data_IF_043973713082
#
_entry.id   IF_043973713082
#
_cell.length_a   1.000
_cell.length_b   1.000
_cell.length_c   1.000
_cell.angle_alpha   90.00
_cell.angle_beta   90.00
_cell.angle_gamma   90.00
#
_symmetry.space_group_name_H-M   'P 1'
#
loop_
_entity.id
_entity.type
_entity.pdbx_description
1 polymer ?
#
# COMPACT_ATOMS: atom_id res chain seq x y z
N UNK A 1 -11.56 8.00 4.54
CA UNK A 1 -11.42 7.39 6.13
C UNK A 1 -12.03 6.56 6.23
N UNK A 2 -12.09 5.41 7.14
CA UNK A 2 -12.77 4.46 7.45
C UNK A 2 -12.82 4.62 9.23
N UNK A 3 -14.24 3.79 9.17
CA UNK A 3 -14.38 3.41 10.94
C UNK A 3 -13.85 2.11 10.88
N UNK A 4 -13.01 1.63 11.92
CA UNK A 4 -12.77 0.51 12.30
C UNK A 4 -13.28 -0.10 13.09
N UNK A 5 -13.42 -1.61 12.92
CA UNK A 5 -13.92 -2.64 13.45
C UNK A 5 -14.51 -2.26 14.55
N UNK A 6 -15.63 -2.44 15.66
CA UNK A 6 -15.44 -1.71 17.12
C UNK A 6 -14.55 -3.17 18.06
N UNK A 7 -14.80 -4.45 17.01
CA UNK A 7 -13.65 -5.13 17.74
C UNK A 7 -12.52 -5.93 17.90
N UNK A 8 -11.72 -5.28 17.25
CA UNK A 8 -10.73 -4.75 17.17
C UNK A 8 -9.52 -4.68 17.83
N UNK A 9 -8.62 -5.36 18.08
CA UNK A 9 -7.86 -5.33 19.68
C UNK A 9 -7.26 -4.28 19.50
N UNK A 10 -6.57 -3.50 18.49
CA UNK A 10 -6.25 -2.21 18.45
C UNK A 10 -6.95 -0.88 17.95
N UNK A 11 -6.97 -0.15 18.39
CA UNK A 11 -7.68 1.09 18.08
C UNK A 11 -9.02 0.89 17.42
N UNK A 12 -10.20 -0.47 17.41
CA UNK A 12 -11.13 -0.72 17.44
C UNK A 12 -12.22 0.54 17.58
N UNK A 13 -13.04 0.78 16.35
CA UNK A 13 -14.12 1.60 16.31
C UNK A 13 -13.55 3.29 15.97
N UNK A 14 -12.17 3.82 16.15
CA UNK A 14 -11.65 4.75 15.50
C UNK A 14 -12.03 5.12 14.40
N UNK A 15 -11.74 6.54 13.79
CA UNK A 15 -11.27 6.62 12.10
C UNK A 15 -9.95 6.76 11.84
N UNK A 16 -9.68 5.95 10.84
CA UNK A 16 -8.16 5.67 10.14
C UNK A 16 -8.31 5.81 8.80
N UNK A 17 -7.15 6.07 7.99
CA UNK A 17 -6.72 5.69 6.51
C UNK A 17 -6.71 4.01 6.28
N UNK A 18 -7.59 3.58 5.38
CA UNK A 18 -7.31 2.23 5.09
C UNK A 18 -5.48 2.22 5.07
N UNK A 19 -5.13 1.06 5.51
CA UNK A 19 -3.42 0.49 5.93
C UNK A 19 -3.57 -0.86 6.69
N UNK A 20 -2.57 -1.28 6.78
CA UNK A 20 -2.01 -2.58 7.18
C UNK A 20 -1.05 -2.95 7.20
N UNK A 21 -0.04 -4.02 7.62
CA UNK A 21 1.34 -4.48 7.07
C UNK A 21 1.82 -4.78 5.47
N UNK A 22 2.68 -4.08 5.42
CA UNK A 22 3.34 -4.62 4.07
C UNK A 22 3.02 -6.23 4.22
N UNK A 23 2.96 -7.09 3.12
CA UNK A 23 2.71 -8.47 3.25
C UNK A 23 4.38 -8.88 1.93
N UNK A 24 4.78 -9.66 2.29
CA UNK A 24 5.20 -10.93 1.08
C UNK A 24 5.40 -10.43 -0.48
N UNK A 25 4.02 -10.70 -0.45
CA UNK A 25 3.31 -10.19 -2.03
C UNK A 25 3.21 -9.20 -2.59
N UNK A 26 3.16 -8.02 -1.57
CA UNK A 26 3.53 -6.83 -1.97
C UNK A 26 4.85 -6.02 -2.87
N UNK A 27 5.69 -7.32 -2.62
CA UNK A 27 7.09 -7.13 -3.41
C UNK A 27 7.32 -7.38 -4.52
N UNK A 28 6.32 -8.58 -5.19
CA UNK A 28 6.39 -8.74 -6.45
C UNK A 28 6.61 -8.15 -7.74
N UNK A 29 7.96 -8.54 -8.12
CA UNK A 29 8.47 -7.67 -9.50
C UNK A 29 7.45 -7.20 -10.60
N UNK A 30 6.38 -8.02 -10.87
CA UNK A 30 5.21 -7.77 -11.63
C UNK A 30 3.92 -6.44 -11.15
N UNK A 31 3.67 -6.72 -9.67
CA UNK A 31 3.51 -5.53 -9.03
C UNK A 31 4.19 -4.38 -8.81
N UNK A 32 5.29 -4.75 -8.73
CA UNK A 32 6.23 -3.57 -8.62
C UNK A 32 6.22 -2.27 -10.05
N UNK A 33 6.34 -3.41 -10.98
CA UNK A 33 6.37 -3.00 -12.52
C UNK A 33 5.32 -2.04 -12.96
N UNK A 34 3.61 -1.95 -12.01
CA UNK A 34 2.68 -1.92 -12.23
C UNK A 34 2.65 0.06 -11.65
N UNK A 35 3.21 -0.06 -10.59
CA UNK A 35 3.18 1.61 -10.55
C UNK A 35 3.81 2.74 -11.31
N UNK A 36 2.90 3.20 -11.65
CA UNK A 36 3.09 4.63 -12.44
C UNK A 36 3.47 6.12 -11.32
N UNK A 37 4.33 7.03 -12.03
CA UNK A 37 4.49 8.00 -11.42
C UNK A 37 5.61 7.76 -10.18
N UNK A 38 6.42 6.32 -9.44
CA UNK A 38 6.88 6.76 -8.46
C UNK A 38 7.45 5.10 -8.65
N UNK A 39 8.85 5.08 -8.89
CA UNK A 39 9.30 4.06 -9.48
C UNK A 39 10.58 3.48 -7.70
N UNK A 40 11.06 2.36 -8.02
CA UNK A 40 11.86 1.97 -6.61
C UNK A 40 13.02 2.69 -6.36
N UNK A 41 14.09 3.48 -7.21
CA UNK A 41 14.59 4.43 -6.70
C UNK A 41 14.16 5.46 -6.33
N UNK A 42 13.11 6.25 -6.58
CA UNK A 42 12.49 7.47 -6.07
C UNK A 42 11.83 6.75 -4.46
N UNK A 43 11.11 5.96 -4.61
CA UNK A 43 10.84 5.15 -3.10
C UNK A 43 11.67 5.12 -2.61
N UNK A 44 12.70 4.73 -2.64
CA UNK A 44 14.18 4.50 -1.73
C UNK A 44 14.56 5.81 -1.51
N UNK A 45 14.49 6.48 -1.58
CA UNK A 45 14.94 8.30 -1.71
C UNK A 45 14.23 8.76 -0.30
N UNK A 46 12.80 8.04 -0.14
CA UNK A 46 11.57 8.88 0.75
C UNK A 46 11.69 7.66 2.12
N UNK A 47 11.95 6.44 2.20
CA UNK A 47 12.00 5.68 3.20
C UNK A 47 12.93 4.97 2.88
N UNK A 48 14.13 3.85 4.31
CA UNK A 48 14.89 2.97 4.28
C UNK A 48 14.40 1.34 3.41
N UNK A 49 15.04 1.28 3.47
CA UNK A 49 14.96 -0.45 2.84
C UNK A 49 15.63 -1.58 2.95
N UNK A 50 15.27 -2.68 3.30
CA UNK A 50 16.41 -3.44 2.82
C UNK A 50 15.88 -4.75 1.32
N UNK A 51 17.03 -5.58 1.56
CA UNK A 51 17.24 -6.04 -0.04
C UNK A 51 15.71 -6.94 -0.28
N UNK A 52 15.20 -7.16 0.63
CA UNK A 52 14.06 -8.38 0.79
C UNK A 52 12.50 -7.29 0.91
N UNK A 53 12.57 -6.22 1.17
CA UNK A 53 11.64 -5.50 0.89
C UNK A 53 11.84 -3.75 0.24
N UNK A 54 11.84 -3.76 -0.93
CA UNK A 54 11.91 -1.95 -1.66
C UNK A 54 11.16 -1.60 -1.03
N UNK A 55 11.46 -0.19 -0.99
CA UNK A 55 10.34 1.44 -0.38
C UNK A 55 8.74 1.09 -1.18
N UNK A 56 8.93 1.06 -2.23
CA UNK A 56 7.96 0.99 -3.48
C UNK A 56 6.61 0.05 -2.64
N UNK A 57 7.38 -1.19 -1.75
CA UNK A 57 6.09 -2.29 -1.33
C UNK A 57 5.18 -1.56 -0.42
N UNK A 58 5.81 -0.69 0.27
CA UNK A 58 4.95 0.01 1.22
C UNK A 58 3.49 1.09 0.50
N UNK A 59 4.06 1.25 -0.60
CA UNK A 59 2.56 2.31 -1.72
C UNK A 59 1.87 1.14 -2.33
N UNK A 60 2.34 0.09 -2.66
CA UNK A 60 1.61 -1.31 -2.98
C UNK A 60 0.75 -1.72 -2.22
N UNK A 61 1.18 -1.80 -0.73
CA UNK A 61 0.48 -2.56 0.77
C UNK A 61 -0.72 -1.48 0.66
N UNK A 62 -0.11 -0.08 0.85
CA UNK A 62 -1.91 0.40 1.03
C UNK A 62 -2.75 1.29 0.21
N UNK A 63 -2.16 0.84 -1.63
CA UNK A 63 -2.82 0.51 -2.59
C UNK A 63 -4.09 -1.17 -2.17
N UNK A 64 -3.13 -1.89 -2.08
CA UNK A 64 -3.83 -2.95 -1.62
C UNK A 64 -4.77 -3.04 -0.27
N UNK A 65 -4.74 -2.62 0.67
CA UNK A 65 -5.32 -1.72 1.85
C UNK A 65 -6.80 -1.48 1.43
N UNK A 66 -6.57 -0.43 1.00
CA UNK A 66 -7.42 0.18 0.52
C UNK A 66 -8.70 -0.29 -0.44
N UNK A 67 -8.07 -0.99 -1.27
CA UNK A 67 -8.74 -1.48 -1.97
C UNK A 67 -9.79 -2.63 -1.06
N UNK A 68 -8.95 -3.41 -0.47
CA UNK A 68 -9.45 -4.49 0.63
C UNK A 68 -10.42 -4.19 1.94
N UNK A 69 -9.80 -2.77 2.58
CA UNK A 69 -11.19 -2.28 3.28
C UNK A 69 -12.31 -1.14 2.82
N UNK A 70 -12.36 -0.46 1.70
CA UNK A 70 -12.87 0.38 1.13
C UNK A 70 -13.74 -0.25 -0.45
N UNK A 71 -13.20 -1.16 -1.10
CA UNK A 71 -13.83 -1.58 -2.48
C UNK A 71 -13.07 -0.30 -3.54
N UNK A 72 -12.22 0.36 -3.18
CA UNK A 72 -12.02 1.71 -4.19
C UNK A 72 -10.63 1.19 -5.04
N UNK A 73 -10.77 0.99 -5.51
CA UNK A 73 -10.14 0.64 -7.00
C UNK A 73 -9.25 1.91 -8.18
N UNK A 74 -7.64 2.28 -7.85
CA UNK A 74 -7.53 3.18 -8.25
C UNK A 74 -6.81 2.67 -9.47
N UNK A 75 -7.15 3.47 -11.00
CA UNK A 75 -7.29 3.22 -12.39
C UNK A 75 -6.14 4.65 -12.96
N UNK A 76 -5.36 3.72 -13.97
CA UNK A 76 -4.89 4.65 -14.95
C UNK A 76 -5.21 4.71 -16.18
N UNK A 77 -5.07 4.99 -16.99
CA UNK A 77 -4.93 5.52 -18.29
C UNK A 77 -3.39 5.05 -18.97
N UNK A 78 -3.07 4.69 -19.97
CA UNK A 78 -1.69 4.32 -20.86
C UNK A 78 -0.69 5.41 -20.45
N UNK A 79 -1.48 6.70 -19.77
CA UNK A 79 -0.14 7.84 -19.73
C UNK A 79 -0.40 8.31 -18.22
N UNK A 80 -0.80 7.38 -17.23
CA UNK A 80 -0.79 7.76 -15.81
C UNK A 80 -2.08 8.95 -15.26
#
# INVERSE_FOLDING_TARGET
>A
MIRRKKGMRFLGGFYAFPGGKVDAADTAPDLLARAHGLGVGNAAAIFLTTADRPALAFWIAAVRELIEETGVFLVCDDRG
#
